data_IF_023583803498
#
_entry.id   IF_023583803498
#
_cell.length_a   1.000
_cell.length_b   1.000
_cell.length_c   1.000
_cell.angle_alpha   90.00
_cell.angle_beta   90.00
_cell.angle_gamma   90.00
#
_symmetry.space_group_name_H-M   'P 1'
#
loop_
_entity.id
_entity.type
_entity.pdbx_description
1 polymer ?
#
# COMPACT_ATOMS: atom_id res chain seq x y z
N UNK A 1 12.99 -22.58 -20.38
CA UNK A 1 12.09 -22.00 -19.41
C UNK A 1 12.95 -21.58 -18.38
N UNK A 2 13.56 -19.90 -18.06
CA UNK A 2 14.00 -19.43 -17.57
C UNK A 2 13.32 -20.05 -16.05
N UNK A 3 14.06 -20.83 -14.69
CA UNK A 3 13.17 -20.97 -13.54
C UNK A 3 13.58 -19.35 -13.02
N UNK A 4 12.21 -18.46 -12.21
CA UNK A 4 12.76 -17.92 -11.14
C UNK A 4 13.55 -17.69 -10.15
N UNK A 5 14.56 -17.51 -9.94
CA UNK A 5 15.77 -17.70 -9.04
C UNK A 5 14.69 -17.36 -7.66
N UNK A 6 15.33 -18.30 -6.62
CA UNK A 6 14.55 -18.56 -6.02
C UNK A 6 15.27 -17.43 -4.42
N UNK A 7 14.04 -16.11 -4.17
CA UNK A 7 14.98 -14.78 -3.58
C UNK A 7 15.17 -15.46 -2.13
N UNK A 8 15.85 -14.86 -1.99
CA UNK A 8 16.88 -14.92 -0.83
C UNK A 8 15.99 -14.38 0.46
N UNK A 9 15.70 -15.39 1.19
CA UNK A 9 14.72 -15.25 2.65
C UNK A 9 14.93 -14.17 3.41
N UNK A 10 16.07 -13.43 3.65
CA UNK A 10 17.07 -12.86 4.31
C UNK A 10 17.23 -10.96 3.77
N UNK A 11 16.50 -11.08 2.04
CA UNK A 11 16.53 -9.68 1.77
C UNK A 11 15.72 -9.02 1.72
N UNK A 12 15.48 -7.59 1.80
CA UNK A 12 14.06 -7.63 1.96
C UNK A 12 13.46 -6.94 0.64
N UNK A 13 12.39 -7.84 -0.01
CA UNK A 13 11.49 -7.29 -0.88
C UNK A 13 10.37 -6.65 -1.06
N UNK A 14 10.47 -5.61 -2.16
CA UNK A 14 9.25 -4.61 -2.21
C UNK A 14 8.27 -5.50 -2.21
N UNK A 15 6.90 -5.20 -1.74
CA UNK A 15 5.37 -6.00 -2.11
C UNK A 15 4.67 -4.58 -2.74
N UNK A 16 3.72 -5.09 -3.51
CA UNK A 16 2.34 -4.26 -3.74
C UNK A 16 1.08 -5.11 -3.36
N UNK A 17 0.56 -3.98 -2.53
CA UNK A 17 -0.62 -4.51 -1.68
C UNK A 17 -1.75 -3.71 -2.54
N UNK A 18 -2.95 -4.37 -2.64
CA UNK A 18 -4.42 -4.01 -3.34
C UNK A 18 -5.34 -3.97 -2.51
N UNK A 19 -5.92 -3.05 -2.20
CA UNK A 19 -7.06 -2.66 -1.66
C UNK A 19 -7.98 -2.48 -2.25
N UNK A 20 -8.73 -3.72 -2.82
CA UNK A 20 -9.66 -3.77 -3.63
C UNK A 20 -11.34 -4.11 -2.61
N UNK A 21 -12.47 -4.18 -3.88
CA UNK A 21 -13.68 -4.54 -3.01
C UNK A 21 -14.38 -3.63 -2.74
N UNK A 22 -15.72 -3.38 -2.40
CA UNK A 22 -16.94 -2.30 -2.29
C UNK A 22 -17.17 -1.61 -1.48
N UNK A 23 -16.63 -2.77 -0.09
CA UNK A 23 -16.88 -2.16 1.19
C UNK A 23 -16.12 -1.14 1.81
N UNK A 24 -16.14 0.31 2.43
CA UNK A 24 -15.48 1.44 3.15
C UNK A 24 -14.11 0.61 3.58
N UNK A 25 -13.29 1.76 3.49
CA UNK A 25 -11.77 1.31 4.46
C UNK A 25 -10.79 1.04 3.37
N UNK A 26 -11.24 0.99 2.05
CA UNK A 26 -9.65 0.80 1.40
C UNK A 26 -8.48 1.81 1.65
N UNK A 27 -9.59 3.12 1.15
CA UNK A 27 -8.38 4.70 1.43
C UNK A 27 -7.62 4.31 2.88
N UNK A 28 -8.77 4.34 3.88
CA UNK A 28 -7.86 4.21 5.33
C UNK A 28 -6.97 3.14 5.85
N UNK A 29 -7.64 1.93 4.59
CA UNK A 29 -6.40 0.55 5.14
C UNK A 29 -5.06 1.22 4.37
N UNK A 30 -4.97 1.72 3.16
CA UNK A 30 -3.74 2.52 2.70
C UNK A 30 -3.26 3.84 3.29
N UNK A 31 -3.68 4.46 4.12
CA UNK A 31 -3.90 5.64 4.91
C UNK A 31 -2.93 5.38 6.26
N UNK A 32 -3.46 4.13 6.88
CA UNK A 32 -2.78 3.42 7.72
C UNK A 32 -1.57 2.95 7.70
N UNK A 33 -1.63 2.20 6.62
CA UNK A 33 0.30 1.60 6.17
C UNK A 33 1.23 2.60 5.91
N UNK A 34 0.86 4.02 5.45
CA UNK A 34 1.49 5.25 4.91
C UNK A 34 1.96 5.63 6.34
N UNK A 35 0.97 5.88 7.39
CA UNK A 35 1.16 6.29 8.72
C UNK A 35 2.10 5.69 9.90
N UNK A 36 1.84 4.08 9.02
CA UNK A 36 3.02 3.27 9.94
C UNK A 36 4.35 3.34 9.01
N UNK A 37 4.53 3.26 8.26
CA UNK A 37 5.84 3.51 7.68
C UNK A 37 6.70 4.99 7.86
N UNK A 38 5.68 6.04 7.66
CA UNK A 38 6.29 7.45 8.73
C UNK A 38 6.35 7.10 9.97
N UNK A 39 5.85 6.85 10.94
CA UNK A 39 6.42 6.33 12.02
C UNK A 39 7.47 5.81 12.37
N UNK A 40 7.68 5.01 10.82
CA UNK A 40 9.37 4.15 11.39
C UNK A 40 10.24 4.96 10.39
N UNK A 41 10.34 6.61 10.18
CA UNK A 41 11.39 7.06 9.71
C UNK A 41 11.42 6.36 8.08
N UNK A 42 10.56 5.78 7.57
CA UNK A 42 10.64 5.86 5.73
C UNK A 42 9.93 7.02 5.25
N UNK A 43 10.52 6.90 3.93
CA UNK A 43 9.70 7.86 3.10
C UNK A 43 8.66 7.53 2.03
N UNK A 44 7.32 8.61 2.65
CA UNK A 44 6.33 7.93 2.02
C UNK A 44 5.99 8.83 0.91
N UNK A 45 5.45 8.39 0.14
CA UNK A 45 4.25 9.63 -0.97
C UNK A 45 3.07 9.16 -1.43
N UNK A 46 1.88 9.90 -1.35
CA UNK A 46 0.55 9.47 -1.50
C UNK A 46 0.13 10.20 -2.85
N UNK A 47 -0.68 9.28 -3.66
CA UNK A 47 -1.09 10.68 -4.67
C UNK A 47 -2.29 9.95 -5.06
N UNK A 48 -3.80 10.48 -4.74
CA UNK A 48 -5.12 10.77 -4.70
C UNK A 48 -5.38 10.98 -6.35
N UNK A 49 -5.95 9.83 -7.11
CA UNK A 49 -6.56 10.47 -8.48
C UNK A 49 -7.75 11.15 -8.73
N UNK A 50 -8.69 10.93 -7.03
CA UNK A 50 -10.10 11.70 -6.94
C UNK A 50 -10.09 11.98 -5.33
N UNK A 51 -9.98 13.61 -5.44
CA UNK A 51 -10.39 13.88 -4.28
C UNK A 51 -11.51 15.15 -3.79
N UNK A 52 -12.81 15.00 -3.30
CA UNK A 52 -13.71 15.71 -3.23
C UNK A 52 -14.53 15.37 -2.55
N UNK A 53 -16.31 16.54 -1.90
CA UNK A 53 -17.03 16.21 -1.30
C UNK A 53 -17.55 15.09 -1.08
N UNK A 54 -17.34 14.12 -1.55
CA UNK A 54 -17.72 12.93 -1.21
C UNK A 54 -18.50 12.50 -0.27
N UNK A 55 -19.45 12.13 0.09
CA UNK A 55 -20.35 11.81 1.60
C UNK A 55 -20.05 10.16 1.61
N UNK A 56 -19.03 9.39 2.19
CA UNK A 56 -18.41 8.09 1.93
C UNK A 56 -19.72 7.60 2.13
N UNK A 57 -20.27 6.64 1.26
CA UNK A 57 -21.35 5.51 0.77
C UNK A 57 -20.79 4.59 1.64
#
# INVERSE_FOLDING_TARGET
MKKPALSDPKKRKGLIIVNTGEGKGKSTASFGLALRAAGNKMNVFIMQFMKGPWKAG
#
